data_IF_892099293412
#
_entry.id   IF_892099293412
#
_cell.length_a   1.000
_cell.length_b   1.000
_cell.length_c   1.000
_cell.angle_alpha   90.00
_cell.angle_beta   90.00
_cell.angle_gamma   90.00
#
_symmetry.space_group_name_H-M   'P 1'
#
loop_
_entity.id
_entity.type
_entity.pdbx_description
1 polymer ?
#
# COMPACT_ATOMS: atom_id res chain seq x y z
N UNK A 1 11.60 17.75 25.33
CA UNK A 1 12.69 16.55 24.48
C UNK A 1 11.15 16.61 23.08
N UNK A 2 12.48 16.08 22.34
CA UNK A 2 11.27 15.34 20.78
C UNK A 2 10.82 14.40 20.96
N UNK A 3 9.75 13.94 20.64
CA UNK A 3 8.79 12.46 20.86
C UNK A 3 9.75 11.18 20.42
N UNK A 4 9.75 9.98 20.73
CA UNK A 4 10.51 8.89 19.98
C UNK A 4 9.57 9.24 18.79
N UNK A 5 8.43 8.54 18.80
CA UNK A 5 7.81 7.92 17.06
C UNK A 5 6.69 9.36 16.41
N UNK A 6 6.81 9.35 15.44
CA UNK A 6 5.98 10.61 14.76
C UNK A 6 4.74 10.23 14.18
N UNK A 7 3.73 10.33 14.23
CA UNK A 7 2.88 9.66 13.54
C UNK A 7 2.04 10.75 12.39
N UNK A 8 1.93 10.41 10.81
CA UNK A 8 1.05 10.88 10.28
C UNK A 8 -0.16 10.72 9.77
N UNK A 9 -1.08 11.08 9.77
CA UNK A 9 -2.68 10.74 9.59
C UNK A 9 -3.18 11.79 8.60
N UNK A 10 -3.23 11.35 7.20
CA UNK A 10 -4.22 12.13 5.73
C UNK A 10 -5.26 12.10 5.94
N UNK A 11 -6.48 13.03 5.95
CA UNK A 11 -7.63 13.03 6.46
C UNK A 11 -8.04 14.18 5.24
N UNK A 12 -9.56 13.12 4.43
CA UNK A 12 -10.15 13.47 3.66
C UNK A 12 -11.25 12.61 3.44
N UNK A 13 -12.64 13.88 3.91
CA UNK A 13 -13.70 13.30 3.81
C UNK A 13 -14.01 11.84 4.57
N UNK A 14 -13.39 11.39 6.06
CA UNK A 14 -13.34 10.20 6.58
C UNK A 14 -14.16 10.30 8.13
N UNK A 15 -15.16 11.51 8.17
CA UNK A 15 -15.90 11.78 9.72
C UNK A 15 -16.28 10.81 10.16
N UNK A 16 -17.02 9.45 9.23
CA UNK A 16 -17.40 8.11 9.68
C UNK A 16 -16.78 7.30 10.59
N UNK A 17 -15.62 7.77 10.24
CA UNK A 17 -14.08 6.55 10.34
C UNK A 17 -13.44 7.29 11.47
N UNK A 18 -13.23 8.26 11.05
CA UNK A 18 -12.03 9.17 11.84
C UNK A 18 -12.17 8.85 13.65
N UNK A 19 -13.07 9.30 14.22
CA UNK A 19 -13.14 8.89 15.30
C UNK A 19 -12.60 7.60 16.18
N UNK A 20 -12.65 6.70 15.41
CA UNK A 20 -12.39 5.11 15.75
C UNK A 20 -10.83 5.16 15.08
N UNK A 21 -10.27 5.70 14.49
CA UNK A 21 -8.63 5.45 14.23
C UNK A 21 -8.20 6.50 15.04
N UNK A 22 -8.78 7.40 15.36
CA UNK A 22 -7.95 8.74 16.45
C UNK A 22 -7.85 7.74 17.87
N UNK A 23 -8.90 7.13 18.43
CA UNK A 23 -9.17 6.76 19.65
C UNK A 23 -8.30 5.64 20.07
N UNK A 24 -8.05 4.63 18.28
CA UNK A 24 -7.03 3.74 18.61
C UNK A 24 -5.37 4.18 18.79
N UNK A 25 -5.40 5.17 18.47
CA UNK A 25 -3.93 5.79 18.44
C UNK A 25 -4.05 6.55 19.99
N UNK A 26 -4.76 7.09 20.52
CA UNK A 26 -4.54 7.31 21.65
C UNK A 26 -4.60 6.18 22.68
N UNK A 27 -5.34 5.02 22.07
CA UNK A 27 -5.27 3.73 23.09
C UNK A 27 -3.26 3.29 22.99
N UNK A 28 -2.86 3.82 21.89
CA UNK A 28 -1.52 2.64 22.05
C UNK A 28 -0.95 2.53 23.56
N UNK A 29 -0.29 1.80 23.42
CA UNK A 29 0.70 1.16 24.87
C UNK A 29 2.23 2.24 24.78
N UNK A 30 2.87 2.47 23.80
CA UNK A 30 3.46 3.41 23.45
C UNK A 30 2.82 4.70 23.42
N UNK A 31 3.35 5.78 24.62
CA UNK A 31 3.13 6.87 25.05
C UNK A 31 3.77 8.11 24.39
N UNK A 32 4.85 7.92 24.38
CA UNK A 32 5.93 8.85 23.72
C UNK A 32 6.09 9.31 21.74
N UNK A 33 4.69 9.80 21.48
CA UNK A 33 4.82 10.33 20.42
C UNK A 33 3.89 11.03 20.14
N UNK A 34 4.22 12.16 19.20
CA UNK A 34 3.00 13.16 18.18
C UNK A 34 2.48 12.81 17.21
N UNK A 35 1.40 13.30 17.02
CA UNK A 35 0.46 12.72 15.62
C UNK A 35 -0.16 14.07 15.13
N UNK A 36 0.45 14.06 13.83
CA UNK A 36 0.36 14.98 13.27
C UNK A 36 -0.67 15.14 11.81
N UNK A 37 -2.13 15.17 12.14
CA UNK A 37 -3.16 15.10 11.08
C UNK A 37 -3.08 16.11 10.05
N UNK A 38 -3.23 15.60 9.08
CA UNK A 38 -3.31 16.22 7.88
C UNK A 38 -4.91 16.63 7.06
N UNK A 39 -5.79 17.38 7.62
CA UNK A 39 -6.45 17.73 6.86
C UNK A 39 -6.41 18.20 4.76
N UNK A 40 -6.68 17.60 3.88
CA UNK A 40 -6.14 17.86 2.63
C UNK A 40 -7.38 18.67 2.45
N UNK A 41 -8.10 19.13 2.97
CA UNK A 41 -9.37 19.94 2.65
C UNK A 41 -10.84 19.36 2.27
N UNK A 42 -10.93 18.31 3.59
CA UNK A 42 -12.09 17.91 3.97
C UNK A 42 -13.31 18.98 3.92
N UNK A 43 -14.62 18.43 3.38
CA UNK A 43 -15.62 19.09 3.45
C UNK A 43 -16.70 18.57 3.98
N UNK A 44 -16.71 17.54 4.72
CA UNK A 44 -17.47 16.87 5.89
C UNK A 44 -17.29 17.03 7.17
N UNK A 45 -17.95 16.68 8.10
CA UNK A 45 -17.54 16.95 9.48
C UNK A 45 -15.96 16.51 10.29
N UNK A 46 -15.15 15.63 9.48
CA UNK A 46 -13.69 15.11 9.50
C UNK A 46 -12.95 16.18 10.54
N UNK A 47 -12.82 17.94 9.59
CA UNK A 47 -12.25 18.91 10.49
C UNK A 47 -12.26 18.98 11.75
N UNK A 48 -13.59 18.77 12.33
CA UNK A 48 -14.30 19.03 13.43
C UNK A 48 -13.54 18.00 14.24
N UNK A 49 -14.08 17.16 14.23
CA UNK A 49 -13.60 15.77 14.39
C UNK A 49 -11.57 15.87 15.18
N UNK A 50 -11.20 16.25 14.20
CA UNK A 50 -9.55 16.15 14.18
C UNK A 50 -9.38 17.58 15.05
N UNK A 51 -10.34 18.73 15.27
CA UNK A 51 -9.78 19.78 16.22
C UNK A 51 -10.08 18.93 17.80
N UNK A 52 -11.17 18.61 17.93
CA UNK A 52 -11.45 18.20 19.29
C UNK A 52 -10.48 16.94 20.00
N UNK A 53 -9.56 16.10 18.83
CA UNK A 53 -8.69 15.56 19.47
C UNK A 53 -7.31 16.73 19.75
N UNK A 54 -7.29 17.06 18.91
CA UNK A 54 -5.96 18.61 19.50
C UNK A 54 -6.43 19.29 20.49
N UNK A 55 -7.46 19.55 20.98
CA UNK A 55 -7.83 20.23 22.20
C UNK A 55 -8.04 19.29 23.66
N UNK A 56 -8.04 18.21 23.41
CA UNK A 56 -7.73 16.90 24.57
C UNK A 56 -6.67 16.45 24.83
N UNK A 57 -5.53 16.42 23.44
CA UNK A 57 -4.55 15.66 23.55
C UNK A 57 -3.51 16.31 23.26
N UNK A 58 -2.37 17.01 23.90
CA UNK A 58 -1.33 17.92 23.26
C UNK A 58 -0.38 16.76 22.38
N UNK A 59 -0.47 15.52 22.49
CA UNK A 59 0.31 15.20 21.88
C UNK A 59 0.11 14.87 19.95
N UNK A 60 -1.36 15.43 19.70
CA UNK A 60 -2.25 15.86 18.18
C UNK A 60 -1.72 17.03 18.41
N UNK A 61 -1.54 17.74 16.55
CA UNK A 61 -1.45 18.36 15.90
C UNK A 61 -2.09 18.53 14.75
N UNK A 62 -2.91 19.60 14.52
CA UNK A 62 -3.95 19.70 12.99
C UNK A 62 -3.14 20.83 11.93
N UNK A 63 -2.65 20.29 10.37
CA UNK A 63 -2.10 21.16 9.46
C UNK A 63 -3.16 21.05 8.02
N UNK A 64 -3.59 22.14 7.83
CA UNK A 64 -4.58 22.59 6.59
C UNK A 64 -4.25 22.66 6.02
N UNK A 65 -4.43 21.96 4.46
CA UNK A 65 -4.15 21.86 3.06
C UNK A 65 -5.47 22.18 2.43
N UNK A 66 -5.50 22.87 0.84
CA UNK A 66 -6.08 22.35 0.08
C UNK A 66 -6.06 20.60 -0.59
N UNK A 67 -6.75 20.48 -1.40
CA UNK A 67 -6.85 18.85 -1.59
C UNK A 67 -5.83 18.96 -3.29
N UNK A 68 -4.70 17.70 -2.58
CA UNK A 68 -4.08 17.69 -3.37
C UNK A 68 -4.10 16.12 -3.33
N UNK A 69 -4.67 15.46 -2.71
CA UNK A 69 -4.16 14.14 -2.49
C UNK A 69 -3.26 13.46 -1.40
N UNK A 70 -3.72 12.43 -1.04
CA UNK A 70 -3.24 11.56 -0.62
C UNK A 70 -1.94 11.25 -0.28
N UNK A 71 -0.63 11.51 -1.67
CA UNK A 71 0.41 11.73 -1.55
C UNK A 71 0.84 12.80 -0.74
N UNK A 72 -0.04 14.13 -1.10
CA UNK A 72 0.44 15.29 -0.98
C UNK A 72 0.35 15.28 0.78
N UNK A 73 -0.53 15.03 1.16
CA UNK A 73 -1.12 15.23 2.55
C UNK A 73 0.33 14.11 3.53
N UNK A 74 0.45 13.00 3.18
CA UNK A 74 1.54 12.41 3.81
C UNK A 74 2.98 13.31 3.35
N UNK A 75 3.52 13.85 2.44
CA UNK A 75 4.31 14.59 2.63
C UNK A 75 4.51 15.60 3.22
N UNK A 76 2.92 16.08 3.12
CA UNK A 76 2.84 17.71 4.56
C UNK A 76 2.86 17.40 5.58
N UNK A 77 2.47 16.39 5.92
CA UNK A 77 2.34 15.47 7.54
C UNK A 77 4.29 15.26 7.91
N UNK A 78 5.16 14.73 6.58
CA UNK A 78 6.55 14.24 6.87
C UNK A 78 7.26 15.58 7.29
N UNK A 79 6.72 16.79 6.83
CA UNK A 79 7.37 18.23 6.66
C UNK A 79 7.23 18.74 7.70
N UNK A 80 5.94 18.74 8.82
CA UNK A 80 5.52 18.70 9.66
C UNK A 80 6.14 18.27 10.93
N UNK A 81 7.18 17.37 11.00
CA UNK A 81 6.95 16.20 11.93
C UNK A 81 8.24 17.39 13.01
N UNK A 82 8.11 16.54 14.45
CA UNK A 82 9.51 17.75 15.16
C UNK A 82 10.16 17.29 14.86
N UNK A 83 11.17 18.06 14.63
CA UNK A 83 12.75 17.40 14.22
C UNK A 83 13.71 16.24 15.44
N UNK A 84 14.46 15.74 15.38
CA UNK A 84 14.63 15.14 16.19
C UNK A 84 14.19 13.57 16.57
N UNK A 85 12.77 13.18 16.21
CA UNK A 85 12.14 12.27 16.29
C UNK A 85 13.01 11.38 15.78
N UNK A 86 12.86 9.85 16.52
CA UNK A 86 13.47 9.11 16.31
C UNK A 86 12.94 8.02 15.07
N UNK A 87 11.27 7.90 15.17
CA UNK A 87 10.55 6.97 14.45
C UNK A 87 9.68 7.70 13.74
N UNK A 88 9.06 7.03 12.52
CA UNK A 88 7.98 7.41 11.84
C UNK A 88 6.97 6.22 11.18
N UNK A 89 5.56 6.91 11.31
CA UNK A 89 5.00 5.90 10.87
C UNK A 89 3.56 6.11 10.03
N UNK A 90 3.27 6.35 9.24
CA UNK A 90 1.70 6.86 8.46
C UNK A 90 0.29 5.89 9.14
N UNK A 91 -0.45 6.27 8.83
CA UNK A 91 -2.00 5.84 8.87
C UNK A 91 -3.07 6.22 8.45
N UNK A 92 -3.56 5.54 8.04
CA UNK A 92 -4.88 5.92 6.98
C UNK A 92 -6.00 5.93 7.92
N UNK A 93 -6.72 6.99 7.64
CA UNK A 93 -7.65 8.00 9.09
C UNK A 93 -9.27 7.59 8.87
N UNK A 94 -9.48 6.01 8.04
CA UNK A 94 -10.27 5.00 8.44
C UNK A 94 -10.01 3.72 9.06
N UNK A 95 -8.72 3.67 8.93
CA UNK A 95 -8.47 2.52 9.75
C UNK A 95 -7.92 2.59 11.22
N UNK A 96 -7.78 1.17 11.68
CA UNK A 96 -7.70 1.13 13.47
C UNK A 96 -6.35 0.50 13.67
N UNK A 97 -5.51 0.67 14.56
CA UNK A 97 -3.72 0.23 14.72
C UNK A 97 -4.20 -0.27 16.15
N UNK A 98 -4.13 -1.48 16.26
CA UNK A 98 -3.92 -2.62 17.49
C UNK A 98 -2.69 -1.73 18.76
N UNK A 99 -3.22 -2.03 19.85
CA UNK A 99 -2.65 -0.90 21.01
C UNK A 99 -1.31 -1.13 21.35
N UNK A 100 -0.88 -1.88 21.04
CA UNK A 100 0.11 -2.65 21.19
C UNK A 100 1.48 -2.76 19.85
N UNK A 101 0.64 -2.18 18.52
CA UNK A 101 1.55 -2.44 17.30
C UNK A 101 2.91 -1.45 17.63
N UNK A 102 2.69 0.16 18.06
CA UNK A 102 3.82 1.18 18.10
C UNK A 102 5.20 0.22 19.08
N UNK A 103 4.46 -0.53 20.42
CA UNK A 103 5.33 -0.46 21.09
C UNK A 103 6.15 -1.73 20.75
N UNK A 104 5.32 -2.96 20.12
CA UNK A 104 6.02 -4.05 19.70
C UNK A 104 7.32 -3.77 18.65
N UNK A 105 6.66 -3.23 17.49
CA UNK A 105 7.51 -2.66 16.30
C UNK A 105 8.68 -1.97 16.52
N UNK A 106 8.37 -1.11 18.00
CA UNK A 106 9.80 0.17 18.04
C UNK A 106 10.59 -0.67 18.97
N UNK A 107 10.23 -1.59 20.09
CA UNK A 107 10.87 -2.78 20.59
C UNK A 107 11.92 -3.50 20.09
N UNK A 108 11.29 -3.87 19.19
CA UNK A 108 11.88 -4.94 17.75
C UNK A 108 13.23 -4.41 17.20
N UNK A 109 12.92 -2.84 16.23
CA UNK A 109 14.00 -1.67 15.87
C UNK A 109 14.72 -1.12 17.05
N UNK A 110 14.82 -1.20 17.99
CA UNK A 110 15.88 -1.04 19.27
C UNK A 110 16.51 -2.24 19.88
N UNK A 111 16.10 -3.55 19.43
CA UNK A 111 16.61 -4.63 19.85
C UNK A 111 17.51 -5.23 18.31
N UNK A 112 16.96 -4.84 17.27
CA UNK A 112 18.00 -5.14 16.03
C UNK A 112 18.53 -4.45 15.20
N UNK A 113 17.99 -3.12 15.53
CA UNK A 113 19.24 -1.60 15.11
C UNK A 113 18.50 -1.80 13.16
N UNK A 114 17.43 -2.96 12.90
CA UNK A 114 16.96 -2.61 11.45
C UNK A 114 16.83 -1.50 10.82
N UNK A 115 16.80 -1.03 10.04
CA UNK A 115 16.23 0.33 9.63
C UNK A 115 14.73 0.33 9.39
N UNK A 116 13.35 -0.26 9.09
CA UNK A 116 12.53 -0.07 9.74
C UNK A 116 12.16 -1.60 9.60
N UNK A 117 10.28 -1.67 10.71
CA UNK A 117 9.74 -3.03 10.86
C UNK A 117 8.76 -2.89 10.19
N UNK A 118 8.19 -3.65 9.41
CA UNK A 118 6.82 -3.88 8.79
C UNK A 118 5.95 -5.53 9.36
N UNK A 119 4.83 -4.95 9.63
CA UNK A 119 3.95 -6.25 10.22
C UNK A 119 2.83 -6.41 9.56
N UNK A 120 1.98 -7.55 9.81
CA UNK A 120 0.97 -8.01 9.40
C UNK A 120 -0.17 -7.33 9.43
N UNK A 121 -1.36 -7.55 8.86
CA UNK A 121 -2.76 -6.63 8.69
C UNK A 121 -3.47 -7.37 8.47
N UNK A 122 -4.93 -7.12 9.45
CA UNK A 122 -5.75 -7.83 9.28
C UNK A 122 -6.87 -7.11 8.64
N UNK A 123 -8.29 -7.25 7.94
CA UNK A 123 -9.23 -6.69 7.31
C UNK A 123 -10.24 -6.80 8.25
N UNK A 124 -10.78 -5.66 8.57
CA UNK A 124 -11.53 -5.11 9.52
C UNK A 124 -13.18 -5.26 9.07
N UNK A 125 -14.07 -5.64 9.31
CA UNK A 125 -14.95 -5.40 9.03
C UNK A 125 -16.01 -5.76 9.89
N UNK A 126 -18.07 -5.29 9.88
CA UNK A 126 -18.43 -5.04 10.73
C UNK A 126 -18.79 -6.64 11.46
N UNK A 127 -18.52 -8.03 10.71
CA UNK A 127 -18.06 -9.17 11.41
C UNK A 127 -17.32 -9.23 11.74
N UNK A 128 -15.99 -8.46 12.10
CA UNK A 128 -15.47 -8.66 12.74
C UNK A 128 -13.52 -8.48 12.08
N UNK A 129 -12.44 -9.86 12.56
CA UNK A 129 -11.45 -9.23 11.88
C UNK A 129 -11.02 -10.67 11.15
N UNK A 130 -10.51 -10.35 9.89
CA UNK A 130 -9.92 -11.70 9.24
C UNK A 130 -8.61 -11.14 8.05
N UNK A 131 -7.97 -12.27 8.11
CA UNK A 131 -6.72 -12.06 7.22
C UNK A 131 -6.87 -11.72 6.16
N UNK A 132 -5.73 -11.07 5.84
CA UNK A 132 -5.22 -10.15 4.78
C UNK A 132 -4.85 -10.78 3.57
N UNK A 133 -5.16 -11.25 2.26
CA UNK A 133 -4.76 -12.08 1.49
C UNK A 133 -3.31 -11.31 0.86
N UNK A 134 -3.59 -9.71 0.95
CA UNK A 134 -2.31 -8.79 0.25
C UNK A 134 -1.12 -9.26 1.54
N UNK A 135 -1.58 -9.29 2.39
CA UNK A 135 -0.09 -9.64 3.82
C UNK A 135 0.10 -11.01 4.35
N UNK A 136 -0.40 -11.91 3.46
CA UNK A 136 -0.63 -13.50 4.11
C UNK A 136 0.83 -14.33 3.62
N UNK A 137 1.57 -13.28 2.44
CA UNK A 137 2.77 -13.88 1.79
C UNK A 137 3.87 -13.53 2.30
N UNK A 138 4.03 -11.54 2.79
CA UNK A 138 5.23 -11.31 3.43
C UNK A 138 5.38 -11.87 4.83
N UNK A 139 4.42 -11.35 5.54
CA UNK A 139 4.27 -11.51 6.62
C UNK A 139 3.60 -12.83 7.43
N UNK A 140 4.08 -14.09 6.58
CA UNK A 140 3.85 -15.56 7.22
C UNK A 140 4.36 -15.98 8.49
N UNK A 141 5.32 -15.53 8.82
CA UNK A 141 6.36 -15.87 10.08
C UNK A 141 7.43 -14.78 10.44
N UNK A 142 7.76 -14.22 11.67
CA UNK A 142 8.65 -13.54 11.79
C UNK A 142 9.94 -13.50 11.62
N UNK A 143 10.50 -12.57 10.85
CA UNK A 143 11.69 -12.22 10.27
C UNK A 143 12.21 -11.50 11.10
N UNK A 144 13.24 -11.09 11.48
CA UNK A 144 14.25 -10.08 12.34
C UNK A 144 15.35 -10.47 11.06
N UNK A 145 15.86 -8.96 11.36
CA UNK A 145 17.16 -8.30 10.45
C UNK A 145 16.93 -9.23 9.11
N UNK A 146 16.12 -9.17 8.54
CA UNK A 146 15.94 -9.58 6.77
C UNK A 146 16.39 -8.68 5.94
N UNK A 147 16.37 -9.51 4.76
CA UNK A 147 16.62 -8.25 3.32
C UNK A 147 15.71 -8.79 2.55
N UNK A 148 15.41 -8.16 0.92
CA UNK A 148 14.42 -8.52 0.09
C UNK A 148 15.37 -9.51 -0.71
N UNK A 149 16.72 -9.42 -0.56
CA UNK A 149 17.19 -10.81 -1.44
C UNK A 149 16.94 -11.92 -0.44
N UNK A 150 16.77 -11.85 0.57
CA UNK A 150 16.35 -12.67 1.65
C UNK A 150 14.87 -13.27 1.82
N UNK A 151 14.21 -12.36 1.30
CA UNK A 151 12.55 -12.41 1.68
C UNK A 151 11.63 -11.68 0.40
N UNK A 152 11.91 -12.41 -0.37
CA UNK A 152 11.34 -11.60 -1.75
C UNK A 152 10.09 -11.46 -1.99
N UNK A 153 9.44 -12.41 -0.88
CA UNK A 153 8.00 -12.19 -0.87
C UNK A 153 7.62 -10.12 -0.61
N UNK A 154 8.63 -9.41 0.04
CA UNK A 154 8.39 -8.13 0.46
C UNK A 154 8.29 -7.10 -0.86
N UNK A 155 8.84 -8.03 -2.10
CA UNK A 155 8.15 -6.61 -3.30
C UNK A 155 6.51 -6.60 -3.22
N UNK A 156 6.20 -7.45 -2.43
CA UNK A 156 4.64 -7.51 -2.56
C UNK A 156 3.78 -6.69 -1.28
N UNK A 157 5.14 -6.07 -0.63
CA UNK A 157 4.30 -5.26 0.60
C UNK A 157 4.82 -3.76 0.51
N UNK A 158 3.30 -3.58 -0.16
CA UNK A 158 3.72 -2.21 -0.89
C UNK A 158 2.58 -1.00 0.25
N UNK A 159 2.40 -1.22 0.86
CA UNK A 159 1.50 -0.56 1.99
C UNK A 159 2.80 0.67 2.51
N UNK A 160 1.66 1.73 3.01
CA UNK A 160 2.81 2.98 3.95
C UNK A 160 2.21 2.90 5.57
N UNK A 161 1.36 1.59 5.96
CA UNK A 161 0.41 1.82 7.29
C UNK A 161 0.99 0.97 8.08
N UNK A 162 1.69 -0.09 7.52
CA UNK A 162 2.09 -1.17 8.08
C UNK A 162 3.57 -1.47 8.83
N UNK A 163 4.40 -0.27 8.55
CA UNK A 163 5.65 0.22 8.86
C UNK A 163 5.89 0.94 10.19
N UNK A 164 7.19 1.08 10.78
CA UNK A 164 7.57 2.21 11.41
C UNK A 164 9.03 2.44 11.16
N UNK A 165 9.17 2.96 10.12
CA UNK A 165 10.68 3.51 9.74
C UNK A 165 12.07 4.09 11.17
N UNK A 166 12.57 3.75 10.94
CA UNK A 166 13.94 4.77 11.42
C UNK A 166 14.15 6.14 11.03
N UNK A 167 13.50 7.36 11.45
CA UNK A 167 13.66 8.52 10.60
C UNK A 167 15.02 8.76 9.98
N UNK A 168 16.27 8.42 9.76
CA UNK A 168 17.67 8.49 9.61
C UNK A 168 17.46 7.96 8.42
N UNK A 169 17.04 6.32 8.26
CA UNK A 169 16.61 5.59 7.24
C UNK A 169 15.42 6.47 6.43
N UNK A 170 14.49 6.56 6.31
CA UNK A 170 13.24 7.48 5.71
C UNK A 170 13.71 8.66 5.53
N UNK A 171 14.58 9.42 5.72
CA UNK A 171 14.96 10.66 5.40
C UNK A 171 16.06 10.98 4.69
N UNK A 172 16.80 9.94 5.08
CA UNK A 172 17.74 9.54 4.01
C UNK A 172 17.73 8.86 2.58
N UNK A 173 16.90 8.40 2.49
CA UNK A 173 16.11 7.61 1.07
C UNK A 173 15.85 8.50 0.51
N UNK A 174 15.14 9.76 0.65
CA UNK A 174 15.10 11.28 -0.10
C UNK A 174 13.67 10.67 -1.07
N UNK A 175 13.22 9.90 -0.50
CA UNK A 175 11.88 9.32 -1.54
C UNK A 175 10.78 10.49 -1.28
N UNK A 176 9.45 10.90 -1.84
CA UNK A 176 8.41 11.59 -1.53
C UNK A 176 7.06 10.91 -2.24
N UNK A 177 5.98 10.92 -1.76
CA UNK A 177 5.09 9.94 -2.29
C UNK A 177 4.54 10.90 -3.13
N UNK A 178 4.55 10.20 -4.66
CA UNK A 178 3.64 10.82 -5.92
C UNK A 178 2.44 11.59 -5.53
N UNK A 179 2.32 12.74 -5.70
CA UNK A 179 1.06 13.77 -5.60
C UNK A 179 0.05 13.40 -7.28
N UNK A 180 -1.10 13.24 -6.81
CA UNK A 180 -2.29 13.96 -7.86
C UNK A 180 -2.22 11.99 -8.80
N UNK A 181 -1.76 10.87 -7.53
CA UNK A 181 -2.00 9.12 -8.21
C UNK A 181 -2.81 8.99 -7.26
N UNK A 182 -3.41 7.33 -7.40
CA UNK A 182 -3.94 6.63 -6.79
C UNK A 182 -2.73 5.57 -6.46
N UNK A 183 -2.58 5.25 -5.17
CA UNK A 183 -1.62 3.86 -4.88
C UNK A 183 0.05 4.42 -5.35
N UNK A 184 0.29 5.70 -4.22
CA UNK A 184 1.27 6.40 -4.35
C UNK A 184 1.90 5.69 -3.27
N UNK A 185 1.80 5.26 -2.55
CA UNK A 185 2.52 4.10 -1.32
C UNK A 185 3.66 3.39 -2.27
N UNK A 186 3.56 3.04 -2.88
CA UNK A 186 4.08 1.72 -3.55
C UNK A 186 5.32 2.21 -4.24
N UNK A 187 5.64 3.79 -4.80
CA UNK A 187 6.73 4.12 -5.11
C UNK A 187 7.46 4.93 -4.48
N UNK A 188 7.07 4.71 -3.14
CA UNK A 188 7.66 5.00 -1.90
C UNK A 188 8.00 3.52 -0.85
N UNK A 189 7.32 2.80 -0.79
CA UNK A 189 7.52 1.57 0.37
C UNK A 189 8.19 0.19 -0.49
N UNK A 190 7.94 0.23 -1.69
CA UNK A 190 8.61 -0.57 -2.37
C UNK A 190 9.99 -0.29 -2.56
N UNK A 191 10.50 0.60 -3.15
CA UNK A 191 12.25 1.02 -2.87
C UNK A 191 12.43 1.11 -1.67
N UNK A 192 12.06 1.53 -0.39
CA UNK A 192 12.73 1.24 0.81
C UNK A 192 12.86 -0.68 1.40
N UNK A 193 12.40 -1.32 0.68
CA UNK A 193 12.66 -2.64 0.94
C UNK A 193 13.76 -3.08 0.24
N UNK A 194 14.41 -2.59 -1.29
CA UNK A 194 15.31 -2.32 -1.80
C UNK A 194 16.63 -1.71 -1.27
N UNK A 195 16.22 -0.65 -0.47
CA UNK A 195 17.65 0.26 -0.33
C UNK A 195 17.64 0.30 1.37
N UNK A 196 16.80 -0.96 2.27
CA UNK A 196 17.46 -1.07 3.57
C UNK A 196 18.31 -2.20 3.52
N UNK A 197 19.30 -1.82 4.25
CA UNK A 197 20.05 -2.81 4.47
C UNK A 197 19.70 -4.12 5.56
N UNK A 198 18.62 -3.83 6.28
CA UNK A 198 17.97 -4.51 7.12
C UNK A 198 16.48 -4.26 7.38
N UNK A 199 15.32 -5.10 7.23
CA UNK A 199 14.29 -5.21 7.80
C UNK A 199 13.53 -6.36 8.66
N UNK A 200 12.78 -5.52 9.51
CA UNK A 200 11.87 -6.42 9.94
C UNK A 200 10.52 -6.87 9.62
N UNK A 201 10.40 -7.89 9.90
CA UNK A 201 9.50 -8.61 9.19
C UNK A 201 8.24 -9.29 10.04
N UNK A 202 7.60 -8.56 11.25
CA UNK A 202 6.38 -9.18 11.87
C UNK A 202 5.59 -9.83 11.59
N UNK A 203 5.15 -11.27 12.32
CA UNK A 203 3.87 -12.29 11.72
C UNK A 203 2.77 -11.64 12.00
N UNK A 204 3.24 -10.46 13.54
CA UNK A 204 1.97 -10.38 14.35
C UNK A 204 1.15 -9.08 13.60
N UNK A 205 0.17 -9.20 13.88
CA UNK A 205 -1.02 -8.25 13.26
C UNK A 205 -1.11 -6.71 13.57
N UNK A 206 -0.40 -5.79 13.33
CA UNK A 206 0.23 -4.30 13.62
C UNK A 206 -0.77 -3.37 13.04
N UNK A 207 -1.77 -4.13 12.48
CA UNK A 207 -2.46 -2.65 11.63
C UNK A 207 -3.85 -3.74 11.37
N UNK A 208 -5.64 -3.32 11.34
CA UNK A 208 -6.55 -3.12 11.10
C UNK A 208 -7.07 -2.67 10.04
N UNK A 209 -7.00 -3.15 9.02
CA UNK A 209 -7.23 -2.52 7.39
C UNK A 209 -8.90 -2.11 7.49
N UNK A 210 -9.53 -1.52 6.82
CA UNK A 210 -10.80 -1.90 6.75
C UNK A 210 -11.37 -1.84 5.36
N UNK A 211 -12.35 -3.08 5.67
CA UNK A 211 -13.25 -2.65 4.71
C UNK A 211 -14.69 -1.73 4.38
N UNK A 212 -15.14 -0.65 4.03
CA UNK A 212 -16.08 0.03 3.97
C UNK A 212 -17.18 -0.43 3.42
N UNK A 213 -18.14 -1.05 4.40
CA UNK A 213 -19.38 -1.77 4.12
C UNK A 213 -20.83 -0.84 3.81
N UNK A 214 -20.64 0.42 3.83
CA UNK A 214 -21.17 1.57 3.85
C UNK A 214 -21.18 2.73 3.80
N UNK A 215 -21.90 3.42 2.88
CA UNK A 215 -21.54 4.93 2.13
C UNK A 215 -20.52 4.74 0.93
N UNK A 216 -19.71 5.56 0.99
CA UNK A 216 -18.38 6.20 0.05
C UNK A 216 -17.39 4.86 -0.22
N UNK A 217 -17.52 3.87 -1.02
CA UNK A 217 -16.46 2.92 -0.90
C UNK A 217 -14.92 3.62 -1.18
N UNK A 218 -13.80 2.79 -0.49
CA UNK A 218 -12.81 3.47 -0.49
C UNK A 218 -12.23 3.19 -1.86
N UNK A 219 -10.72 3.51 -2.37
CA UNK A 219 -10.04 3.54 -3.23
C UNK A 219 -9.93 3.02 -3.82
N UNK A 220 -9.48 1.22 -3.20
CA UNK A 220 -8.95 -0.32 -3.38
C UNK A 220 -10.37 -1.07 -3.64
N UNK A 221 -11.54 -0.53 -3.20
CA UNK A 221 -13.02 -1.11 -3.47
C UNK A 221 -13.42 -0.53 -4.90
N UNK A 222 -12.86 0.72 -5.70
CA UNK A 222 -13.52 1.22 -7.00
C UNK A 222 -13.14 0.28 -8.10
N UNK A 223 -13.07 -0.91 -7.98
CA UNK A 223 -12.34 -2.17 -8.90
C UNK A 223 -12.38 -1.47 -10.32
N UNK A 224 -14.12 -1.13 -10.83
CA UNK A 224 -14.27 -0.69 -11.96
C UNK A 224 -13.91 0.63 -12.64
N UNK A 225 -13.13 1.87 -11.50
CA UNK A 225 -12.86 2.83 -11.82
C UNK A 225 -11.97 2.84 -12.96
N UNK A 226 -11.52 3.61 -14.29
CA UNK A 226 -10.58 3.71 -14.97
C UNK A 226 -9.31 4.55 -14.23
N UNK A 227 -9.82 5.41 -13.95
CA UNK A 227 -8.87 5.92 -13.09
C UNK A 227 -7.90 4.77 -12.41
N UNK A 228 -8.35 4.05 -11.62
CA UNK A 228 -7.64 2.75 -10.14
C UNK A 228 -6.62 1.92 -11.71
N UNK A 229 -6.85 1.99 -12.54
CA UNK A 229 -6.03 1.35 -13.73
C UNK A 229 -4.87 1.95 -14.17
N UNK A 230 -4.93 3.38 -14.47
CA UNK A 230 -4.45 4.52 -14.91
C UNK A 230 -3.08 4.68 -14.02
N UNK A 231 -3.54 4.74 -12.75
CA UNK A 231 -2.84 5.32 -11.97
C UNK A 231 -2.22 4.32 -11.15
N UNK A 232 -2.55 2.69 -10.66
CA UNK A 232 -1.55 1.73 -10.72
C UNK A 232 -0.77 1.17 -11.39
N UNK A 233 -1.08 1.45 -12.76
CA UNK A 233 -0.20 1.25 -13.92
C UNK A 233 1.21 2.23 -13.73
N UNK A 234 0.58 3.68 -13.58
CA UNK A 234 1.34 4.42 -13.12
C UNK A 234 2.66 4.40 -11.97
N UNK A 235 1.80 4.27 -10.80
CA UNK A 235 2.30 3.16 -9.90
C UNK A 235 3.68 2.58 -10.21
N UNK A 236 3.20 1.46 -10.81
CA UNK A 236 4.47 0.55 -11.35
C UNK A 236 5.66 0.93 -11.80
N UNK A 237 5.10 1.97 -12.76
CA UNK A 237 5.74 2.26 -13.74
C UNK A 237 7.09 3.32 -12.90
N UNK A 238 6.53 4.28 -12.27
CA UNK A 238 7.40 5.00 -10.99
C UNK A 238 8.42 4.05 -10.30
N UNK A 239 7.82 3.01 -9.61
CA UNK A 239 9.09 1.85 -8.89
C UNK A 239 10.47 1.48 -10.02
N UNK A 240 9.43 1.19 -11.45
CA UNK A 240 10.41 0.47 -12.68
C UNK A 240 11.32 1.63 -12.88
N UNK A 241 11.13 2.80 -13.07
CA UNK A 241 11.80 3.98 -13.42
C UNK A 241 12.91 4.26 -12.47
N UNK A 242 12.81 4.45 -11.23
CA UNK A 242 13.23 4.39 -9.96
C UNK A 242 14.52 3.31 -9.82
N UNK A 243 14.26 2.11 -10.06
CA UNK A 243 14.84 0.95 -10.49
C UNK A 243 15.78 1.03 -11.62
N UNK A 244 15.73 1.43 -12.41
CA UNK A 244 16.33 1.72 -14.14
C UNK A 244 17.25 3.40 -13.82
N UNK A 245 16.84 4.02 -13.00
CA UNK A 245 17.89 5.42 -13.03
C UNK A 245 18.97 4.93 -11.86
N UNK A 246 19.44 3.47 -11.53
CA UNK A 246 20.52 2.59 -10.38
C UNK A 246 21.37 2.29 -11.51
N UNK A 247 22.32 2.40 -11.57
CA UNK A 247 23.28 1.27 -12.66
C UNK A 247 24.14 0.89 -11.58
N UNK A 248 23.91 -0.07 -10.66
CA UNK A 248 24.86 -0.50 -9.59
C UNK A 248 23.72 -2.12 -10.01
N UNK A 249 24.84 -3.21 -10.20
CA UNK A 249 24.31 -4.57 -10.39
C UNK A 249 23.23 -5.10 -9.62
N UNK A 250 23.24 -5.06 -8.74
CA UNK A 250 22.30 -5.40 -7.59
C UNK A 250 20.50 -4.84 -7.95
N UNK A 251 20.53 -3.65 -8.55
CA UNK A 251 19.28 -2.78 -9.01
C UNK A 251 18.93 -3.60 -10.53
N UNK A 252 19.81 -3.96 -10.93
CA UNK A 252 19.36 -4.93 -12.34
C UNK A 252 18.56 -6.34 -12.03
N UNK A 253 19.41 -6.58 -11.04
CA UNK A 253 18.33 -7.93 -10.82
C UNK A 253 17.17 -7.37 -9.24
N UNK A 254 17.21 -6.48 -8.92
CA UNK A 254 15.84 -6.16 -8.17
C UNK A 254 14.67 -5.85 -9.39
N UNK A 255 15.11 -4.85 -10.52
CA UNK A 255 13.86 -4.53 -11.84
C UNK A 255 13.65 -6.04 -12.63
N UNK A 256 14.38 -7.17 -12.26
CA UNK A 256 13.83 -8.54 -13.32
C UNK A 256 13.28 -9.31 -11.73
N UNK A 257 12.94 -9.04 -10.75
CA UNK A 257 11.88 -9.52 -9.70
C UNK A 257 11.06 -8.50 -9.77
N UNK A 258 11.00 -7.33 -9.48
CA UNK A 258 10.06 -6.35 -9.74
C UNK A 258 9.07 -6.50 -10.83
N UNK A 259 9.56 -6.72 -12.14
CA UNK A 259 8.94 -6.58 -12.98
C UNK A 259 8.03 -8.30 -13.27
N UNK A 260 8.98 -9.16 -12.67
CA UNK A 260 7.81 -10.46 -12.61
C UNK A 260 7.00 -10.04 -11.51
N UNK A 261 7.12 -9.38 -10.45
CA UNK A 261 5.65 -9.66 -9.64
C UNK A 261 5.18 -8.52 -10.79
N UNK A 262 5.46 -7.56 -10.95
CA UNK A 262 3.77 -7.01 -11.97
C UNK A 262 3.52 -7.80 -13.04
N UNK A 263 4.07 -8.46 -13.76
CA UNK A 263 3.60 -9.76 -14.46
C UNK A 263 3.07 -10.61 -14.08
N UNK A 264 3.11 -11.30 -12.77
CA UNK A 264 2.19 -12.27 -11.81
C UNK A 264 1.46 -12.27 -11.02
N UNK A 265 1.60 -11.10 -10.38
CA UNK A 265 0.95 -10.19 -9.16
C UNK A 265 -0.23 -9.20 -9.18
N UNK A 266 0.30 -7.43 -10.17
CA UNK A 266 -0.10 -7.18 -10.15
C UNK A 266 -0.77 -6.83 -11.35
N UNK A 267 -0.29 -6.72 -12.20
CA UNK A 267 -1.41 -7.23 -13.39
C UNK A 267 -2.32 -8.05 -13.31
N UNK A 268 -2.20 -9.06 -13.14
CA UNK A 268 -3.94 -10.02 -12.68
C UNK A 268 -4.95 -9.55 -12.07
N UNK A 269 -4.56 -8.93 -11.01
CA UNK A 269 -5.30 -8.46 -10.11
C UNK A 269 -6.63 -7.32 -10.81
N UNK A 270 -6.13 -6.51 -12.04
CA UNK A 270 -7.02 -6.27 -12.86
C UNK A 270 -8.20 -7.48 -13.51
N UNK A 271 -7.57 -8.44 -13.78
CA UNK A 271 -8.36 -9.53 -14.38
C UNK A 271 -9.34 -9.95 -14.38
N UNK A 272 -9.56 -9.80 -12.94
CA UNK A 272 -11.17 -9.78 -12.11
C UNK A 272 -12.38 -8.70 -12.27
N UNK A 273 -11.86 -7.90 -12.81
CA UNK A 273 -12.75 -5.92 -12.90
C UNK A 273 -12.61 -6.31 -14.39
N UNK A 274 -11.68 -6.36 -15.13
CA UNK A 274 -12.49 -6.33 -17.17
C UNK A 274 -13.41 -6.89 -17.49
N UNK A 275 -14.26 -8.11 -17.44
CA UNK A 275 -15.34 -8.16 -17.70
C UNK A 275 -16.51 -7.60 -17.26
N UNK A 276 -16.61 -6.45 -15.98
CA UNK A 276 -17.36 -6.18 -15.79
C UNK A 276 -17.50 -5.03 -16.10
N UNK A 277 -16.15 -4.36 -16.16
CA UNK A 277 -15.82 -2.71 -16.71
C UNK A 277 -16.32 -2.37 -17.60
N UNK A 278 -16.22 -1.01 -18.01
CA UNK A 278 -17.14 -0.51 -18.89
C UNK A 278 -16.20 -0.32 -20.02
N UNK A 279 -16.63 0.43 -21.15
CA UNK A 279 -15.94 0.57 -22.31
C UNK A 279 -14.38 1.80 -22.05
N UNK A 280 -14.89 2.35 -21.04
CA UNK A 280 -13.71 3.16 -20.73
C UNK A 280 -12.71 2.87 -19.53
N UNK A 281 -13.50 1.67 -19.17
CA UNK A 281 -11.97 0.85 -18.33
C UNK A 281 -11.65 0.14 -19.03
N UNK A 282 -12.39 -0.55 -20.07
CA UNK A 282 -11.24 -1.63 -21.10
C UNK A 282 -10.06 -0.81 -21.76
N UNK A 283 -10.70 0.15 -22.21
CA UNK A 283 -10.27 0.95 -22.61
C UNK A 283 -8.31 1.49 -21.78
N UNK A 284 -8.67 1.96 -21.18
CA UNK A 284 -7.62 2.29 -20.08
C UNK A 284 -6.66 1.08 -19.70
N UNK A 285 -7.48 -0.47 -19.66
CA UNK A 285 -7.22 -1.40 -18.95
C UNK A 285 -5.95 -1.95 -20.08
N UNK A 286 -6.34 -1.95 -21.65
CA UNK A 286 -5.45 -2.18 -22.70
C UNK A 286 -4.68 -1.49 -23.27
N UNK A 287 -5.38 0.19 -23.08
CA UNK A 287 -3.99 1.13 -23.31
C UNK A 287 -2.50 1.09 -22.67
N UNK A 288 -3.02 0.94 -20.89
CA UNK A 288 -1.85 1.51 -19.81
C UNK A 288 -0.86 0.15 -19.48
N UNK A 289 -1.50 -1.41 -19.67
CA UNK A 289 -1.48 -2.14 -19.45
C UNK A 289 -0.28 -2.59 -20.72
N UNK A 290 -0.67 -2.33 -21.95
CA UNK A 290 -0.12 -2.96 -23.29
C UNK A 290 1.45 -1.88 -23.36
N UNK A 291 1.25 -0.62 -22.54
CA UNK A 291 2.44 0.46 -22.87
C UNK A 291 3.68 -0.34 -21.48
N UNK A 292 2.98 -0.60 -20.05
CA UNK A 292 3.61 -1.54 -19.46
C UNK A 292 4.40 -2.74 -19.85
N UNK A 293 4.24 -3.85 -20.36
CA UNK A 293 4.10 -4.64 -21.14
C UNK A 293 4.96 -4.93 -22.08
N UNK A 294 5.20 -3.87 -22.84
CA UNK A 294 6.10 -3.41 -23.99
C UNK A 294 7.51 -3.04 -23.63
N UNK A 295 7.59 -1.72 -22.03
CA UNK A 295 8.36 -1.28 -21.28
C UNK A 295 9.54 -2.39 -20.49
N UNK A 296 8.32 -3.37 -20.09
CA UNK A 296 8.95 -5.19 -19.45
C UNK A 296 10.10 -5.39 -20.35
N UNK A 297 9.64 -6.15 -21.30
CA UNK A 297 10.09 -6.60 -22.70
C UNK A 297 9.12 -8.03 -22.95
N UNK A 298 9.90 -8.69 -24.03
CA UNK A 298 9.19 -10.06 -24.34
C UNK A 298 9.97 -11.13 -23.61
N UNK A 299 11.39 -10.92 -22.77
CA UNK A 299 11.92 -11.71 -22.38
C UNK A 299 11.29 -12.07 -20.68
N UNK A 300 10.82 -11.42 -20.28
CA UNK A 300 10.27 -11.48 -18.78
C UNK A 300 9.01 -12.05 -18.95
N UNK A 301 8.43 -11.76 -19.79
CA UNK A 301 7.05 -12.98 -20.49
C UNK A 301 7.13 -14.26 -20.89
N UNK A 302 8.76 -14.51 -20.80
CA UNK A 302 8.60 -15.63 -22.20
C UNK A 302 8.67 -17.07 -20.94
N UNK A 303 8.72 -16.77 -19.51
CA UNK A 303 8.62 -17.76 -18.66
C UNK A 303 7.36 -17.57 -17.66
N UNK A 304 6.41 -16.80 -18.52
CA UNK A 304 4.77 -17.27 -18.01
C UNK A 304 4.18 -18.43 -18.19
N UNK A 305 3.15 -18.40 -17.44
CA UNK A 305 2.21 -19.39 -17.69
C UNK A 305 1.14 -19.30 -19.29
N UNK A 306 0.99 -20.43 -19.90
CA UNK A 306 0.44 -20.28 -20.81
C UNK A 306 -0.96 -19.14 -20.56
N UNK A 307 -1.71 -19.31 -19.73
CA UNK A 307 -2.76 -18.81 -19.60
C UNK A 307 -2.83 -16.97 -19.48
N UNK A 308 -1.59 -16.94 -18.65
CA UNK A 308 -0.99 -15.24 -18.31
C UNK A 308 -0.56 -14.92 -19.97
N UNK A 309 0.19 -15.76 -20.38
CA UNK A 309 1.16 -15.49 -21.95
C UNK A 309 -0.25 -15.27 -22.90
N UNK A 310 -1.45 -15.97 -23.00
CA UNK A 310 -2.66 -15.89 -23.78
C UNK A 310 -3.28 -14.41 -23.63
N UNK A 311 -3.53 -14.17 -22.02
CA UNK A 311 -4.12 -12.91 -22.15
C UNK A 311 -3.17 -11.50 -22.03
N UNK A 312 -1.93 -11.62 -21.81
CA UNK A 312 -0.98 -10.41 -22.36
C UNK A 312 -0.98 -10.41 -23.48
N UNK A 313 -0.80 -11.41 -24.47
CA UNK A 313 -1.25 -11.19 -25.97
C UNK A 313 -2.26 -10.74 -26.78
N UNK A 314 -3.24 -11.21 -26.01
CA UNK A 314 -5.12 -10.69 -26.40
C UNK A 314 -4.92 -9.13 -25.96
N UNK A 315 -4.11 -8.81 -24.69
CA UNK A 315 -4.27 -7.28 -24.22
C UNK A 315 -3.54 -6.30 -25.33
N UNK A 316 -2.40 -6.85 -25.35
CA UNK A 316 -2.08 -6.05 -26.88
C UNK A 316 -2.09 -5.90 -28.13
N UNK A 317 -2.95 -6.85 -28.46
CA UNK A 317 -3.71 -7.18 -29.72
C UNK A 317 -4.95 -6.16 -29.69
N UNK A 318 -5.08 -5.83 -28.73
CA UNK A 318 -6.44 -4.96 -28.63
C UNK A 318 -7.59 -5.69 -28.53
N UNK A 319 -7.33 -7.38 -28.52
CA UNK A 319 -8.20 -8.09 -28.49
C UNK A 319 -9.46 -8.34 -27.43
N UNK A 320 -9.73 -7.14 -26.77
CA UNK A 320 -10.37 -7.36 -25.18
C UNK A 320 -11.75 -8.27 -25.16
N UNK A 321 -12.21 -8.12 -26.43
CA UNK A 321 -13.64 -8.74 -26.11
C UNK A 321 -13.52 -10.44 -26.12
N UNK A 322 -12.05 -10.85 -27.46
CA UNK A 322 -11.47 -12.14 -26.79
C UNK A 322 -11.37 -12.13 -25.37
N UNK A 323 -10.23 -11.72 -24.60
CA UNK A 323 -10.19 -11.53 -23.32
C UNK A 323 -10.69 -11.64 -22.49
N UNK A 324 -11.98 -10.75 -22.40
CA UNK A 324 -13.13 -11.12 -21.70
C UNK A 324 -13.68 -12.47 -21.91
N UNK A 325 -14.68 -12.90 -22.78
CA UNK A 325 -14.10 -14.57 -23.37
C UNK A 325 -13.61 -15.68 -22.92
N UNK A 326 -12.18 -15.48 -22.59
CA UNK A 326 -11.16 -16.11 -21.55
C UNK A 326 -11.41 -16.01 -20.26
N UNK A 327 -11.38 -14.61 -19.72
CA UNK A 327 -11.74 -14.67 -18.43
C UNK A 327 -13.04 -14.99 -17.63
N UNK A 328 -14.43 -14.53 -18.83
CA UNK A 328 -15.57 -15.41 -17.72
C UNK A 328 -15.57 -16.78 -17.68
N UNK A 329 -15.01 -17.66 -19.01
CA UNK A 329 -14.73 -19.27 -19.03
C UNK A 329 -13.86 -19.55 -17.86
N UNK A 330 -12.89 -18.88 -17.64
CA UNK A 330 -12.23 -19.28 -16.34
C UNK A 330 -12.67 -18.98 -15.04
N UNK A 331 -13.60 -17.53 -15.05
CA UNK A 331 -14.53 -17.50 -13.38
C UNK A 331 -15.41 -18.78 -13.59
N UNK A 332 -15.95 -19.59 -14.67
CA UNK A 332 -16.76 -20.39 -14.69
C UNK A 332 -16.26 -21.69 -14.06
N UNK A 333 -14.89 -21.97 -14.86
CA UNK A 333 -13.89 -23.66 -14.42
C UNK A 333 -13.75 -23.00 -12.97
N UNK A 334 -13.69 -21.72 -12.37
CA UNK A 334 -13.01 -21.69 -10.80
C UNK A 334 -14.04 -22.28 -10.14
N UNK A 335 -15.42 -22.03 -9.97
CA UNK A 335 -16.79 -21.95 -9.59
C UNK A 335 -16.98 -23.30 -9.06
N UNK A 336 -17.14 -23.64 -10.66
CA UNK A 336 -17.22 -25.58 -10.50
C UNK A 336 -16.20 -26.24 -10.07
N UNK A 337 -15.34 -25.93 -9.98
CA UNK A 337 -13.73 -26.41 -9.00
C UNK A 337 -14.38 -26.32 -7.52
N UNK A 338 -14.46 -25.33 -7.15
CA UNK A 338 -14.84 -25.07 -5.86
C UNK A 338 -16.42 -25.57 -5.11
N UNK A 339 -17.17 -25.60 -5.85
CA UNK A 339 -18.69 -26.60 -6.20
C UNK A 339 -17.75 -28.22 -5.39
N UNK A 340 -17.22 -28.50 -6.16
CA UNK A 340 -16.89 -29.98 -6.76
C UNK A 340 -15.95 -30.35 -4.89
N UNK A 341 -15.28 -29.31 -4.46
CA UNK A 341 -14.35 -29.54 -3.07
C UNK A 341 -15.67 -29.33 -2.05
N UNK A 342 -16.74 -28.46 -2.26
CA UNK A 342 -17.45 -28.65 -0.71
C UNK A 342 -18.48 -29.67 -0.73
N UNK A 343 -18.85 -30.56 -1.63
CA UNK A 343 -19.97 -31.87 -1.66
C UNK A 343 -19.02 -32.92 -1.85
#
# INVERSE_FOLDING_TARGET
>A
MAPRLSLVVPIYNVERYLGECLDSIVAQTFEDFECVLVDDGSTDGGPVIAKEYVERDRRFRLVQQRNQGLGAARNTGWRHLTPGTEYLAFVDSDDVVPPHAYQLMIDTLDGTGSDFAAGNALRLRTTGLSPSHAHRRPFRETRLRTHIGETPALVTDRTAWNKVYRRSFFDGAGLLYPEGILYEDAPVSVPHHFLAARVDVLADPVYHWRVREDGDLSITQKKTDPRGVVDRVRSMELVREWLLARPEPAFAEHLRAYDRNCLVEEIPMFFWAVPDGDRAYRAAYQQHVTRLLRAIGPEAQAGLSPQLRLKYRLTQAGSMSAFVAVQRAHRLARRTRQALRKG
#
